data_IF_498890071411
#
_entry.id   IF_498890071411
#
_cell.length_a   1.000
_cell.length_b   1.000
_cell.length_c   1.000
_cell.angle_alpha   90.00
_cell.angle_beta   90.00
_cell.angle_gamma   90.00
#
_symmetry.space_group_name_H-M   'P 1'
#
loop_
_entity.id
_entity.type
_entity.pdbx_description
1 polymer ?
#
# COMPACT_ATOMS: atom_id res chain seq x y z
N UNK A 1 23.28 -18.13 47.45
CA UNK A 1 22.51 -17.07 47.06
C UNK A 1 22.53 -16.32 45.13
N UNK A 2 23.57 -16.18 45.00
CA UNK A 2 24.21 -15.45 43.63
C UNK A 2 23.81 -16.33 42.10
N UNK A 3 23.85 -17.91 42.69
CA UNK A 3 23.38 -18.74 41.20
C UNK A 3 21.48 -18.77 41.40
N UNK A 4 21.38 -18.58 42.38
CA UNK A 4 19.52 -18.58 42.35
C UNK A 4 19.29 -17.32 41.76
N UNK A 5 19.49 -16.26 42.27
CA UNK A 5 18.91 -14.82 40.94
C UNK A 5 19.44 -14.86 39.76
N UNK A 6 20.78 -15.71 39.40
CA UNK A 6 20.63 -15.65 37.61
C UNK A 6 19.75 -16.87 37.14
N UNK A 7 19.03 -17.71 37.78
CA UNK A 7 18.23 -18.67 37.15
C UNK A 7 16.58 -17.77 36.85
N UNK A 8 16.78 -16.81 38.00
CA UNK A 8 15.38 -16.49 38.35
C UNK A 8 15.03 -15.40 36.88
N UNK A 9 16.37 -14.63 36.90
CA UNK A 9 16.25 -13.13 35.95
C UNK A 9 16.39 -14.45 34.67
N UNK A 10 17.01 -14.89 34.18
CA UNK A 10 17.06 -16.22 33.02
C UNK A 10 16.03 -16.31 32.42
N UNK A 11 14.93 -17.20 33.89
CA UNK A 11 13.33 -17.41 33.85
C UNK A 11 12.43 -16.31 33.42
N UNK A 12 12.74 -15.61 33.92
CA UNK A 12 12.05 -14.15 33.59
C UNK A 12 12.35 -13.52 32.09
N UNK A 13 13.63 -13.14 31.36
CA UNK A 13 13.57 -13.23 30.34
C UNK A 13 12.70 -14.25 29.23
N UNK A 14 13.05 -15.50 29.41
CA UNK A 14 12.38 -16.83 28.84
C UNK A 14 10.76 -16.65 28.64
N UNK A 15 10.05 -15.84 29.94
CA UNK A 15 8.61 -15.78 30.03
C UNK A 15 8.55 -14.35 29.15
N UNK A 16 8.50 -13.43 29.41
CA UNK A 16 8.73 -12.13 28.70
C UNK A 16 8.93 -12.27 26.94
N UNK A 17 10.00 -13.16 26.47
CA UNK A 17 9.60 -14.09 25.35
C UNK A 17 8.49 -14.37 24.77
N UNK A 18 8.00 -15.16 25.10
CA UNK A 18 7.44 -16.41 25.27
C UNK A 18 5.85 -15.44 24.64
N UNK A 19 5.33 -13.83 25.47
CA UNK A 19 4.63 -13.36 25.19
C UNK A 19 4.62 -12.09 24.49
N UNK A 20 5.44 -11.82 23.35
CA UNK A 20 5.99 -11.29 22.17
C UNK A 20 5.06 -11.40 21.12
N UNK A 21 4.04 -10.53 20.73
CA UNK A 21 2.98 -10.70 20.01
C UNK A 21 3.49 -11.15 18.90
N UNK A 22 3.23 -12.12 17.84
CA UNK A 22 3.65 -12.41 16.58
C UNK A 22 4.01 -11.56 16.01
N UNK A 23 4.85 -11.22 15.01
CA UNK A 23 4.82 -10.17 14.06
C UNK A 23 4.01 -10.58 13.01
N UNK A 24 3.60 -9.34 11.85
CA UNK A 24 2.57 -10.33 10.90
C UNK A 24 3.48 -10.64 9.64
N UNK A 25 2.67 -11.67 9.52
CA UNK A 25 3.18 -12.42 8.33
C UNK A 25 2.42 -12.39 7.11
N UNK A 26 3.34 -11.73 6.29
CA UNK A 26 2.49 -11.33 4.52
C UNK A 26 2.26 -13.01 4.02
N UNK A 27 0.89 -13.16 3.12
CA UNK A 27 0.67 -13.82 2.70
C UNK A 27 1.36 -14.46 1.66
N UNK A 28 1.65 -13.05 0.48
CA UNK A 28 1.96 -13.14 -0.90
C UNK A 28 3.55 -13.28 -1.19
N UNK A 29 3.87 -13.71 -2.22
CA UNK A 29 5.30 -14.18 -2.16
C UNK A 29 6.23 -12.78 -2.45
N UNK A 30 7.63 -12.65 -2.08
CA UNK A 30 8.34 -11.59 -2.20
C UNK A 30 8.53 -11.03 -3.70
N UNK A 31 9.16 -9.81 -4.34
CA UNK A 31 9.11 -9.69 -5.28
C UNK A 31 10.87 -10.17 -5.94
N UNK A 32 11.30 -10.65 -5.26
CA UNK A 32 13.19 -10.69 -5.48
C UNK A 32 14.04 -9.80 -5.66
N UNK A 33 13.52 -8.49 -5.51
CA UNK A 33 14.40 -7.02 -4.97
C UNK A 33 14.71 -7.28 -3.24
N UNK A 34 15.67 -7.64 -2.85
CA UNK A 34 15.55 -7.70 -1.67
C UNK A 34 15.46 -6.55 -1.15
N UNK A 35 16.39 -5.18 -1.47
CA UNK A 35 16.35 -3.93 -0.72
C UNK A 35 14.35 -3.94 -0.55
N UNK A 36 13.65 -4.15 -1.47
CA UNK A 36 12.55 -3.96 -1.51
C UNK A 36 11.90 -4.44 -0.33
N UNK A 37 11.84 -5.79 -0.79
CA UNK A 37 11.38 -6.92 0.10
C UNK A 37 11.36 -6.83 1.69
N UNK A 38 12.77 -6.23 2.14
CA UNK A 38 12.99 -5.83 3.50
C UNK A 38 12.29 -4.46 3.97
N UNK A 39 12.44 -4.17 3.00
CA UNK A 39 11.67 -2.70 3.13
C UNK A 39 10.18 -2.53 3.41
N UNK A 40 9.33 -3.77 2.65
CA UNK A 40 8.16 -3.95 2.07
C UNK A 40 7.52 -4.80 3.66
N UNK A 41 8.45 -5.46 4.14
CA UNK A 41 8.28 -6.18 5.18
C UNK A 41 8.28 -5.71 6.81
N UNK A 42 9.31 -4.55 6.46
CA UNK A 42 9.74 -3.88 8.23
C UNK A 42 8.43 -3.22 8.19
N UNK A 43 7.37 -2.70 6.85
CA UNK A 43 6.44 -1.34 6.99
C UNK A 43 5.57 -2.38 6.80
N UNK A 44 5.71 -3.60 6.35
CA UNK A 44 3.60 -4.75 7.09
C UNK A 44 3.83 -4.82 8.54
N UNK A 45 5.21 -5.14 8.91
CA UNK A 45 4.97 -5.65 10.72
C UNK A 45 5.22 -4.05 11.24
N UNK A 46 5.57 -3.04 10.95
CA UNK A 46 5.20 -1.67 11.68
C UNK A 46 3.73 -1.46 12.00
N UNK A 47 2.93 -1.99 10.80
CA UNK A 47 1.70 -1.12 10.14
C UNK A 47 0.62 -2.15 10.26
N UNK A 48 0.64 -3.41 10.10
CA UNK A 48 -0.53 -4.53 10.23
C UNK A 48 -0.54 -5.71 11.48
N UNK A 49 -0.97 -6.18 11.79
CA UNK A 49 -1.48 -7.04 12.68
C UNK A 49 -2.13 -8.74 12.71
N UNK A 50 -1.92 -9.21 13.07
CA UNK A 50 -2.33 -10.76 13.02
C UNK A 50 -3.71 -10.96 13.88
N UNK A 51 -4.14 -9.63 14.76
CA UNK A 51 -5.03 -9.42 15.52
C UNK A 51 -5.85 -8.83 14.78
N UNK A 52 -5.78 -7.67 14.10
CA UNK A 52 -6.26 -6.98 13.64
C UNK A 52 -7.05 -7.93 11.77
N UNK A 53 -8.34 -7.01 12.13
CA UNK A 53 -9.43 -7.81 10.59
C UNK A 53 -8.48 -7.73 9.14
N UNK A 54 -8.70 -8.06 8.12
CA UNK A 54 -8.30 -8.05 6.61
C UNK A 54 -8.33 -6.02 5.99
N UNK A 55 -9.70 -5.59 6.14
CA UNK A 55 -9.80 -4.37 6.59
C UNK A 55 -9.12 -3.44 7.08
N UNK A 56 -8.64 -3.69 8.23
CA UNK A 56 -7.61 -2.99 9.41
C UNK A 56 -6.35 -2.96 8.60
N UNK A 57 -6.29 -4.04 8.26
CA UNK A 57 -4.28 -4.36 7.33
C UNK A 57 -4.55 -3.29 6.44
N UNK A 58 -5.39 -3.89 5.50
CA UNK A 58 -5.86 -3.00 3.86
C UNK A 58 -5.79 -1.15 4.23
N UNK A 59 -6.60 -0.90 5.33
CA UNK A 59 -6.21 0.65 5.96
C UNK A 59 -5.42 1.13 5.90
N UNK A 60 -4.95 0.28 7.06
CA UNK A 60 -3.39 0.69 7.60
C UNK A 60 -2.53 1.05 6.49
N UNK A 61 -2.16 0.09 5.73
CA UNK A 61 -1.04 0.28 4.38
C UNK A 61 -1.36 1.59 3.53
N UNK A 62 -3.32 1.51 3.31
CA UNK A 62 -3.57 3.10 2.53
C UNK A 62 -3.40 4.15 3.47
N UNK A 63 -4.00 4.22 4.68
CA UNK A 63 -3.53 5.55 5.10
C UNK A 63 -1.86 5.79 5.35
N UNK A 64 -1.49 4.89 5.31
CA UNK A 64 0.39 4.94 5.53
C UNK A 64 1.06 6.12 4.16
N UNK A 65 0.16 5.86 3.13
CA UNK A 65 0.45 6.06 1.63
C UNK A 65 -0.16 7.39 1.54
N UNK A 66 -1.47 7.80 1.82
CA UNK A 66 -1.70 8.79 1.96
C UNK A 66 -1.94 9.69 2.79
N UNK A 67 -1.35 9.35 3.88
CA UNK A 67 -0.66 10.88 4.78
C UNK A 67 0.43 10.80 5.49
N UNK A 68 1.28 9.92 5.52
CA UNK A 68 2.73 9.85 5.57
C UNK A 68 3.55 9.69 4.55
N UNK A 69 3.30 10.02 3.12
CA UNK A 69 3.60 10.39 1.51
C UNK A 69 3.72 11.80 1.26
N UNK A 70 4.34 12.61 1.33
CA UNK A 70 3.97 13.58 0.90
C UNK A 70 4.20 14.03 -0.96
N UNK A 71 2.97 14.15 -1.30
CA UNK A 71 2.76 14.42 -2.74
C UNK A 71 3.56 15.28 -3.14
N UNK A 72 4.69 14.87 -4.45
CA UNK A 72 5.49 15.79 -5.59
C UNK A 72 5.16 15.43 -6.70
N UNK A 73 4.91 16.58 -7.65
CA UNK A 73 5.29 16.13 -8.68
C UNK A 73 6.02 15.91 -9.71
N UNK A 74 6.05 15.12 -10.94
CA UNK A 74 7.33 13.89 -11.37
C UNK A 74 6.47 14.07 -12.41
N UNK A 75 7.89 13.36 -13.23
CA UNK A 75 7.88 13.02 -14.93
C UNK A 75 8.28 11.22 -14.92
N UNK A 76 7.94 10.97 -14.48
CA UNK A 76 7.98 9.37 -14.69
C UNK A 76 7.87 9.26 -16.35
N UNK A 77 8.57 8.74 -17.30
CA UNK A 77 8.13 8.09 -18.42
C UNK A 77 7.05 7.01 -18.67
N UNK A 78 5.58 7.37 -18.66
CA UNK A 78 5.21 6.12 -18.59
C UNK A 78 4.32 5.93 -19.62
N UNK A 79 5.34 6.46 -20.80
CA UNK A 79 4.79 5.74 -22.11
C UNK A 79 4.45 4.84 -21.98
N UNK A 80 5.38 3.54 -22.16
CA UNK A 80 5.54 1.86 -21.65
C UNK A 80 4.32 1.49 -21.11
N UNK A 81 3.86 2.00 -19.53
CA UNK A 81 2.55 1.77 -19.05
C UNK A 81 3.85 1.29 -18.09
N UNK A 82 3.57 0.06 -16.83
CA UNK A 82 3.85 -0.24 -15.59
C UNK A 82 4.46 -1.52 -15.67
N UNK A 83 5.45 -1.64 -16.62
CA UNK A 83 6.22 -2.78 -15.74
C UNK A 83 6.58 -3.14 -14.22
N UNK A 84 7.16 -4.29 -14.33
CA UNK A 84 7.05 -4.80 -12.80
C UNK A 84 8.48 -4.76 -12.26
N UNK A 85 9.21 -4.46 -13.23
CA UNK A 85 10.85 -3.60 -12.84
C UNK A 85 10.51 -1.98 -12.19
N UNK A 86 9.64 -1.46 -13.14
CA UNK A 86 9.35 -0.04 -13.06
C UNK A 86 8.43 0.40 -11.71
N UNK A 87 7.62 -0.48 -11.34
CA UNK A 87 6.94 -0.91 -10.44
C UNK A 87 7.36 -0.85 -8.91
N UNK A 88 9.05 -1.64 -8.89
CA UNK A 88 9.99 -2.25 -7.99
C UNK A 88 10.76 -1.24 -7.83
N UNK A 89 11.14 -0.08 -8.91
CA UNK A 89 11.51 0.51 -8.74
C UNK A 89 11.34 2.14 -8.07
N UNK A 90 9.90 2.07 -8.43
CA UNK A 90 9.16 3.42 -7.98
C UNK A 90 8.87 3.47 -6.52
N UNK A 91 8.12 1.98 -6.30
CA UNK A 91 7.74 1.48 -4.76
C UNK A 91 8.78 1.87 -3.54
N UNK A 92 10.32 1.25 -3.99
CA UNK A 92 11.25 1.63 -3.16
C UNK A 92 11.79 2.65 -3.34
N UNK A 93 11.81 3.81 -4.36
CA UNK A 93 12.60 5.04 -4.37
C UNK A 93 11.04 6.12 -3.20
N UNK A 94 9.93 5.58 -2.87
CA UNK A 94 8.52 6.46 -2.21
C UNK A 94 9.13 5.87 -1.04
N UNK A 95 9.46 4.58 -0.52
CA UNK A 95 9.79 4.26 0.94
C UNK A 95 10.80 4.58 1.15
N UNK A 96 12.10 5.28 0.20
CA UNK A 96 12.71 5.87 1.00
C UNK A 96 12.95 7.10 0.97
N UNK A 97 12.06 7.79 0.24
CA UNK A 97 12.08 9.60 -0.11
C UNK A 97 11.13 9.72 0.69
N UNK A 98 9.88 9.41 0.83
CA UNK A 98 8.79 9.56 1.71
C UNK A 98 7.81 11.13 0.61
N UNK A 99 8.23 10.93 -0.03
CA UNK A 99 7.46 11.61 -1.64
C UNK A 99 7.28 11.68 -2.95
N UNK A 100 6.55 11.38 -3.49
CA UNK A 100 6.27 11.32 -4.68
C UNK A 100 5.05 11.50 -5.47
N UNK A 101 4.80 10.88 -6.94
CA UNK A 101 3.91 10.91 -7.88
C UNK A 101 2.61 10.53 -7.64
N UNK A 102 1.65 10.03 -8.37
CA UNK A 102 0.68 9.38 -8.43
C UNK A 102 1.05 8.06 -8.63
N UNK A 103 1.82 7.84 -9.31
CA UNK A 103 2.43 6.97 -10.32
C UNK A 103 3.65 6.03 -9.03
N UNK A 104 3.73 6.47 -8.18
CA UNK A 104 4.61 6.12 -7.26
C UNK A 104 3.98 5.83 -6.22
N UNK A 105 2.94 6.26 -6.03
CA UNK A 105 2.01 5.81 -5.22
C UNK A 105 1.17 4.88 -4.88
N UNK A 106 0.84 4.87 -6.38
CA UNK A 106 0.02 3.20 -7.20
C UNK A 106 1.11 2.33 -7.05
N UNK A 107 2.07 2.60 -7.36
CA UNK A 107 3.37 1.60 -7.41
C UNK A 107 3.34 1.36 -5.99
N UNK A 108 3.54 1.65 -5.06
CA UNK A 108 3.84 1.46 -3.67
C UNK A 108 2.60 0.51 -3.33
N UNK A 109 1.20 1.13 -3.40
CA UNK A 109 0.39 0.59 -3.24
C UNK A 109 -0.28 -1.27 -3.53
N UNK A 110 0.45 -1.33 -5.26
CA UNK A 110 0.08 -2.21 -5.85
C UNK A 110 0.66 -3.29 -5.21
N UNK A 111 2.51 -3.12 -5.01
CA UNK A 111 3.52 -4.19 -4.26
C UNK A 111 3.18 -4.06 -2.57
N UNK A 112 2.67 -3.59 -1.86
CA UNK A 112 1.83 -3.77 -0.52
C UNK A 112 1.26 -5.12 -0.47
N UNK A 113 -0.16 -4.49 -1.42
CA UNK A 113 -1.58 -5.53 -1.52
C UNK A 113 -0.65 -6.89 -2.08
N UNK A 114 0.11 -7.03 -3.43
CA UNK A 114 0.66 -8.65 -3.40
C UNK A 114 1.24 -9.10 -2.77
N UNK A 115 2.19 -8.16 -1.86
CA UNK A 115 3.12 -8.75 -0.85
C UNK A 115 1.68 -9.49 0.56
N UNK A 116 0.73 -8.99 0.66
CA UNK A 116 -0.12 -9.35 1.64
C UNK A 116 -0.95 -10.32 1.00
N UNK A 117 -0.62 -10.60 -0.49
CA UNK A 117 -1.20 -11.72 -0.63
C UNK A 117 -2.96 -11.38 -1.97
N UNK A 118 -2.90 -10.37 -2.33
CA UNK A 118 -4.09 -10.09 -3.08
C UNK A 118 -3.34 -9.99 -4.55
N UNK A 119 -4.43 -10.22 -5.22
CA UNK A 119 -4.25 -9.70 -6.90
C UNK A 119 -4.42 -8.66 -7.25
N UNK A 120 -3.26 -7.87 -7.44
CA UNK A 120 -3.49 -6.51 -7.50
C UNK A 120 -2.72 -5.87 -9.01
N UNK A 121 -3.49 -4.77 -9.46
CA UNK A 121 -3.09 -4.38 -10.55
C UNK A 121 -2.85 -2.82 -10.60
N UNK A 122 -1.77 -2.11 -11.43
CA UNK A 122 -1.71 -0.87 -11.34
C UNK A 122 -3.10 -0.52 -12.85
N UNK A 123 -3.82 0.95 -12.19
CA UNK A 123 -4.50 1.29 -13.47
C UNK A 123 -3.74 2.71 -13.92
N UNK A 124 -3.93 2.83 -15.10
CA UNK A 124 -3.71 4.41 -15.21
C UNK A 124 -4.80 4.71 -16.49
N UNK A 125 -5.30 5.87 -16.00
CA UNK A 125 -6.53 6.69 -16.60
C UNK A 125 -6.48 8.23 -16.35
N UNK A 126 -7.43 9.04 -16.58
CA UNK A 126 -7.55 10.43 -15.65
C UNK A 126 -8.32 10.41 -15.04
N UNK A 127 -8.23 11.44 -14.37
CA UNK A 127 -9.04 12.13 -13.36
C UNK A 127 -9.31 13.59 -13.52
N UNK A 128 -10.68 13.87 -13.41
CA UNK A 128 -11.46 15.06 -13.52
C UNK A 128 -11.77 15.71 -11.92
N UNK A 129 -10.98 16.42 -11.20
CA UNK A 129 -11.11 17.19 -10.39
C UNK A 129 -12.73 17.38 -9.51
N UNK A 130 -13.22 18.08 -10.54
CA UNK A 130 -14.58 18.74 -10.39
C UNK A 130 -14.92 19.52 -11.77
N UNK A 131 -16.39 19.12 -11.56
CA UNK A 131 -17.17 19.16 -13.28
C UNK A 131 -16.65 20.73 -14.03
N UNK A 132 -16.06 20.10 -15.53
CA UNK A 132 -15.66 21.40 -16.17
C UNK A 132 -14.43 21.29 -16.15
N UNK A 133 -13.79 21.21 -15.27
CA UNK A 133 -12.22 20.59 -15.60
C UNK A 133 -11.79 20.08 -16.36
N UNK A 134 -10.30 20.32 -17.05
CA UNK A 134 -9.44 19.35 -18.15
C UNK A 134 -8.86 18.11 -17.20
N UNK A 135 -9.46 16.82 -18.01
CA UNK A 135 -8.97 15.77 -17.43
C UNK A 135 -7.46 15.70 -16.99
N UNK A 136 -6.46 15.18 -16.01
CA UNK A 136 -5.38 15.06 -15.81
C UNK A 136 -5.24 13.90 -15.49
N UNK A 137 -3.63 12.88 -16.05
CA UNK A 137 -3.50 11.75 -16.37
C UNK A 137 -2.96 11.29 -14.58
N UNK A 138 -3.52 10.29 -14.59
CA UNK A 138 -3.61 9.85 -12.77
C UNK A 138 -2.97 8.19 -12.76
N UNK A 139 -2.63 7.72 -11.71
CA UNK A 139 -2.52 6.05 -11.91
C UNK A 139 -3.27 5.50 -9.90
N UNK A 140 -3.70 4.94 -10.07
CA UNK A 140 -4.38 4.07 -8.86
C UNK A 140 -4.14 2.78 -8.71
N UNK A 141 -4.62 1.59 -8.09
CA UNK A 141 -5.08 0.17 -8.31
C UNK A 141 -6.23 -0.69 -8.06
N UNK A 142 -6.44 -1.26 -8.63
CA UNK A 142 -7.39 -2.32 -9.26
C UNK A 142 -7.02 -3.61 -8.25
N UNK A 143 -7.89 -3.97 -6.98
CA UNK A 143 -7.37 -5.45 -6.42
C UNK A 143 -8.96 -5.91 -6.30
N UNK A 144 -8.59 -7.62 -5.68
CA UNK A 144 -9.57 -8.59 -5.82
C UNK A 144 -9.30 -8.45 -4.37
N UNK A 145 -10.46 -8.04 -3.51
CA UNK A 145 -10.16 -8.42 -2.15
C UNK A 145 -11.74 -9.18 -2.25
N UNK A 146 -11.48 -10.25 -0.67
CA UNK A 146 -12.64 -11.07 -1.01
C UNK A 146 -13.27 -11.88 -2.04
N UNK A 147 -12.83 -11.38 -3.08
CA UNK A 147 -13.56 -12.28 -4.39
C UNK A 147 -14.33 -10.92 -4.98
N UNK A 148 -13.92 -9.51 -4.52
CA UNK A 148 -14.14 -8.73 -4.99
C UNK A 148 -13.60 -7.93 -5.82
N UNK A 149 -13.64 -6.80 -6.85
CA UNK A 149 -12.91 -5.62 -7.42
C UNK A 149 -13.38 -4.75 -6.48
N UNK A 150 -12.35 -4.15 -6.02
CA UNK A 150 -12.06 -3.02 -5.81
C UNK A 150 -10.94 -2.22 -5.81
N UNK A 151 -10.89 -0.46 -5.49
CA UNK A 151 -9.88 0.41 -5.97
C UNK A 151 -9.24 0.90 -5.12
N UNK A 152 -8.05 1.26 -4.89
CA UNK A 152 -7.52 2.43 -3.94
C UNK A 152 -6.20 3.20 -4.61
N UNK A 153 -6.77 4.18 -4.32
CA UNK A 153 -6.40 5.69 -4.60
C UNK A 153 -5.70 6.53 -3.25
N UNK A 154 -5.07 6.23 -2.75
CA UNK A 154 -4.40 6.92 -1.84
C UNK A 154 -4.18 8.33 -1.71
N UNK A 155 -3.32 8.93 -2.99
CA UNK A 155 -3.26 10.21 -3.46
C UNK A 155 -4.15 11.27 -3.00
N UNK A 156 -5.65 10.06 -3.88
CA UNK A 156 -6.89 11.16 -3.36
C UNK A 156 -7.57 11.20 -2.20
N UNK A 157 -7.65 10.28 -1.60
CA UNK A 157 -7.83 9.82 0.29
C UNK A 157 -6.98 11.17 0.94
N UNK A 158 -5.82 11.03 0.73
CA UNK A 158 -5.53 11.81 1.66
C UNK A 158 -4.80 13.63 1.20
N UNK A 159 -5.00 13.66 -0.06
CA UNK A 159 -4.53 15.20 -0.69
C UNK A 159 -5.66 15.97 -0.77
N UNK A 160 -7.11 15.49 -1.11
CA UNK A 160 -8.15 15.60 -0.93
C UNK A 160 -9.37 15.34 -0.07
N UNK A 161 -8.80 15.03 1.34
CA UNK A 161 -9.51 14.93 2.47
C UNK A 161 -11.09 15.99 2.12
N UNK A 162 -10.91 16.98 1.90
CA UNK A 162 -12.07 17.58 1.84
C UNK A 162 -13.47 17.26 1.28
N UNK A 163 -13.35 16.20 0.11
CA UNK A 163 -14.41 15.03 -0.22
C UNK A 163 -14.37 14.27 0.94
N UNK A 164 -15.58 13.90 1.18
CA UNK A 164 -16.13 13.07 2.15
C UNK A 164 -16.70 11.66 1.86
N UNK A 165 -15.31 11.58 -0.13
CA UNK A 165 -15.46 9.95 -0.77
C UNK A 165 -14.32 9.56 0.03
N UNK A 166 -14.25 8.42 0.33
CA UNK A 166 -13.06 7.30 0.65
C UNK A 166 -13.05 6.01 -0.16
N UNK A 167 -11.43 6.31 -0.37
CA UNK A 167 -10.73 6.00 -1.81
C UNK A 167 -10.52 4.66 -0.87
N UNK A 168 -10.00 4.16 -0.10
CA UNK A 168 -9.59 2.85 0.40
C UNK A 168 -10.68 1.85 -0.14
N UNK A 169 -10.73 1.00 -0.69
CA UNK A 169 -11.45 -0.30 -1.00
C UNK A 169 -12.95 0.25 -1.92
N UNK A 170 -12.71 1.29 -2.52
CA UNK A 170 -13.57 1.74 -3.39
C UNK A 170 -14.15 0.93 -4.06
N UNK A 171 -15.49 1.23 -3.99
CA UNK A 171 -16.05 0.28 -5.08
C UNK A 171 -16.47 1.31 -6.86
N UNK A 172 -16.09 0.78 -7.80
CA UNK A 172 -15.76 1.31 -9.57
C UNK A 172 -16.96 2.27 -9.27
N UNK A 173 -18.53 2.06 -8.63
CA UNK A 173 -19.54 3.45 -9.10
C UNK A 173 -18.79 4.77 -8.28
N UNK A 174 -17.94 4.44 -7.42
CA UNK A 174 -17.33 5.73 -6.80
C UNK A 174 -16.82 6.24 -8.00
N UNK A 175 -15.23 5.89 -8.47
CA UNK A 175 -14.44 6.26 -9.32
C UNK A 175 -14.98 6.50 -10.03
N UNK A 176 -15.99 5.95 -11.13
CA UNK A 176 -16.32 6.34 -11.93
C UNK A 176 -16.80 7.78 -11.96
N UNK A 177 -17.34 8.43 -11.08
CA UNK A 177 -17.45 9.83 -10.69
C UNK A 177 -16.73 10.81 -11.69
N UNK A 178 -15.33 10.11 -11.27
CA UNK A 178 -13.87 11.55 -11.22
C UNK A 178 -12.72 10.50 -12.13
N UNK A 179 -12.84 9.74 -11.81
CA UNK A 179 -11.80 8.63 -12.83
C UNK A 179 -12.41 7.95 -13.87
N UNK A 180 -11.76 8.05 -14.91
CA UNK A 180 -11.97 7.76 -16.59
C UNK A 180 -10.65 6.44 -16.77
N UNK A 181 -11.08 5.30 -17.41
CA UNK A 181 -10.15 4.13 -17.44
C UNK A 181 -11.08 3.30 -18.26
N UNK A 182 -9.76 2.76 -19.26
CA UNK A 182 -10.17 1.40 -20.21
C UNK A 182 -10.63 0.09 -18.63
N UNK A 183 -11.74 -0.41 -18.66
CA UNK A 183 -12.09 -1.46 -17.78
C UNK A 183 -11.20 -2.76 -18.51
N UNK A 184 -11.68 -2.80 -19.55
CA UNK A 184 -11.16 -4.16 -20.51
C UNK A 184 -9.52 -4.25 -19.99
N UNK A 185 -8.63 -3.68 -19.74
CA UNK A 185 -7.32 -3.43 -19.39
C UNK A 185 -7.20 -4.31 -17.97
N UNK A 186 -8.46 -4.08 -17.08
CA UNK A 186 -8.27 -5.00 -15.97
C UNK A 186 -8.30 -6.70 -16.12
N UNK A 187 -7.53 -7.57 -15.71
CA UNK A 187 -7.91 -8.83 -15.48
C UNK A 187 -8.22 -9.85 -14.24
#
# INVERSE_FOLDING_TARGET
>A
MRRLLILTLAALFLVLAACAPKPYEPAGEPTGNAALDDAVLSLLQERCSAKNSEQENLRAVYDFIAHDITYRPGTADMSGGFSDELTEQLALELLHKRKGNCDAQAALMAVLLRRMGYEAQLVQGTFVREEGAEPVDHAWVYALVGGEGVYFDPLYGGSFAERAEDYCMAPAALLKKTHQWDENALR
#
